data_IF_986304882898
#
_entry.id   IF_986304882898
#
_cell.length_a   1.000
_cell.length_b   1.000
_cell.length_c   1.000
_cell.angle_alpha   90.00
_cell.angle_beta   90.00
_cell.angle_gamma   90.00
#
_symmetry.space_group_name_H-M   'P 1'
#
loop_
_entity.id
_entity.type
_entity.pdbx_description
1 polymer ?
#
# COMPACT_ATOMS: atom_id res chain seq x y z
N UNK A 1 1.34 -3.92 -6.03
CA UNK A 1 0.88 -4.10 -8.18
C UNK A 1 2.52 -3.02 -8.45
N UNK A 2 3.07 -2.29 -8.23
CA UNK A 2 3.82 -1.37 -8.83
C UNK A 2 5.17 -1.65 -8.84
N UNK A 3 5.37 -3.23 -8.70
CA UNK A 3 6.53 -3.85 -9.03
C UNK A 3 7.57 -3.31 -9.77
N UNK A 4 6.82 -3.27 -10.91
CA UNK A 4 7.42 -3.37 -12.47
C UNK A 4 7.77 -1.76 -13.13
N UNK A 5 7.03 -0.92 -12.13
CA UNK A 5 7.04 0.62 -13.04
C UNK A 5 7.98 1.32 -12.26
N UNK A 6 8.54 2.93 -12.98
CA UNK A 6 9.54 3.62 -12.38
C UNK A 6 8.57 4.06 -10.78
N UNK A 7 9.29 4.64 -10.38
CA UNK A 7 8.83 5.45 -8.88
C UNK A 7 7.80 6.39 -8.88
N UNK A 8 7.57 7.26 -10.10
CA UNK A 8 6.56 8.15 -10.35
C UNK A 8 5.45 7.86 -10.95
N UNK A 9 5.73 6.50 -12.16
CA UNK A 9 4.59 6.37 -12.52
C UNK A 9 4.06 5.23 -11.12
N UNK A 10 5.39 4.17 -10.36
CA UNK A 10 4.10 3.71 -9.15
C UNK A 10 3.22 4.51 -8.12
N UNK A 11 4.00 5.71 -7.81
CA UNK A 11 3.32 7.00 -7.00
C UNK A 11 1.77 6.94 -7.80
N UNK A 12 1.53 7.73 -8.92
CA UNK A 12 0.17 8.00 -9.21
C UNK A 12 -0.72 6.67 -9.31
N UNK A 13 -0.21 5.70 -9.89
CA UNK A 13 -0.82 4.42 -10.11
C UNK A 13 -1.70 3.65 -8.66
N UNK A 14 -0.56 3.65 -7.37
CA UNK A 14 -1.24 3.63 -6.14
C UNK A 14 -1.83 4.82 -5.17
N UNK A 15 -1.65 6.00 -5.77
CA UNK A 15 -2.67 7.20 -5.61
C UNK A 15 -4.04 6.86 -5.96
N UNK A 16 -4.29 6.49 -7.30
CA UNK A 16 -5.62 6.33 -7.89
C UNK A 16 -5.89 5.02 -6.94
N UNK A 17 -5.38 3.79 -6.88
CA UNK A 17 -5.94 2.50 -6.61
C UNK A 17 -6.74 2.84 -5.10
N UNK A 18 -5.61 3.97 -4.16
CA UNK A 18 -6.13 4.25 -2.75
C UNK A 18 -7.52 4.90 -2.85
N UNK A 19 -7.67 5.99 -3.80
CA UNK A 19 -8.69 6.79 -4.06
C UNK A 19 -9.75 6.19 -3.94
N UNK A 20 -9.61 4.80 -5.49
CA UNK A 20 -10.72 4.30 -5.61
C UNK A 20 -11.60 3.37 -4.81
N UNK A 21 -10.39 2.58 -3.93
CA UNK A 21 -11.25 2.31 -2.58
C UNK A 21 -11.74 3.37 -1.52
N UNK A 22 -11.18 3.79 -1.56
CA UNK A 22 -11.77 5.06 -0.05
C UNK A 22 -13.48 5.36 -1.06
N UNK A 23 -13.46 5.78 -2.20
CA UNK A 23 -14.99 5.73 -2.52
C UNK A 23 -15.77 5.19 -3.11
N UNK A 24 -15.07 3.93 -3.02
CA UNK A 24 -16.25 3.07 -2.92
C UNK A 24 -16.73 1.96 -1.68
N UNK A 25 -15.82 2.59 -0.64
CA UNK A 25 -16.27 2.33 0.41
C UNK A 25 -15.67 0.85 0.73
N UNK A 26 -14.17 0.46 -0.19
CA UNK A 26 -13.52 -0.79 -0.32
C UNK A 26 -12.70 -1.02 0.66
N UNK A 27 -12.37 -2.13 1.05
CA UNK A 27 -10.90 -2.53 1.90
C UNK A 27 -10.08 -2.35 0.66
N UNK A 28 -8.89 -2.00 0.80
CA UNK A 28 -7.81 -2.69 0.08
C UNK A 28 -6.81 -3.33 1.06
N UNK A 29 -6.07 -4.22 0.95
CA UNK A 29 -4.95 -5.06 1.16
C UNK A 29 -3.41 -4.77 0.47
N UNK A 30 -2.90 -4.18 1.29
CA UNK A 30 -1.20 -4.01 -0.19
C UNK A 30 -0.12 -4.70 0.72
N UNK A 31 0.85 -5.18 0.14
CA UNK A 31 2.08 -5.99 0.39
C UNK A 31 3.06 -5.03 -0.21
N UNK A 32 4.01 -4.48 0.59
CA UNK A 32 4.95 -3.43 0.04
C UNK A 32 6.31 -3.60 0.70
N UNK A 33 7.49 -3.51 0.34
CA UNK A 33 8.86 -3.06 0.96
C UNK A 33 8.38 -1.55 1.00
N UNK A 34 8.15 -0.93 0.45
CA UNK A 34 8.82 0.51 -0.16
C UNK A 34 7.60 1.52 1.26
N UNK A 35 8.58 1.72 2.34
CA UNK A 35 7.91 2.52 3.66
C UNK A 35 7.21 4.31 3.44
N UNK A 36 7.65 4.78 2.00
CA UNK A 36 6.82 5.76 1.97
C UNK A 36 5.47 5.67 1.27
N UNK A 37 5.29 4.39 0.16
CA UNK A 37 3.97 4.10 0.28
C UNK A 37 2.92 3.78 1.75
N UNK A 38 3.55 2.99 2.59
CA UNK A 38 3.13 2.07 3.46
C UNK A 38 2.77 3.70 4.22
N UNK A 39 3.29 4.32 5.08
CA UNK A 39 2.65 5.72 5.19
C UNK A 39 1.47 6.28 4.77
N UNK A 40 1.43 6.52 3.19
CA UNK A 40 -0.12 6.51 2.52
C UNK A 40 -1.19 5.98 3.43
N UNK A 41 -1.01 4.97 4.06
CA UNK A 41 -2.25 3.97 4.68
C UNK A 41 -2.75 3.85 5.30
N UNK A 42 -4.09 3.61 5.70
CA UNK A 42 -4.28 4.24 7.00
C UNK A 42 -4.51 3.30 8.57
N UNK A 43 -3.46 1.48 8.23
CA UNK A 43 -2.84 0.70 8.82
C UNK A 43 -1.94 0.42 8.22
N UNK A 44 -0.54 -0.04 9.49
CA UNK A 44 0.53 -0.45 8.73
C UNK A 44 0.94 -1.64 10.06
N UNK A 45 0.85 -2.75 9.30
CA UNK A 45 1.08 -3.51 9.69
C UNK A 45 2.50 -4.79 9.46
N UNK A 46 3.47 -5.04 10.24
CA UNK A 46 4.57 -5.81 9.71
C UNK A 46 4.55 -7.27 9.66
N UNK A 47 5.06 -8.10 8.34
CA UNK A 47 4.63 -9.72 8.65
C UNK A 47 6.22 -9.97 8.98
N UNK A 48 6.55 -11.01 10.15
CA UNK A 48 7.67 -10.95 10.25
C UNK A 48 7.41 -12.74 10.71
N UNK A 49 8.36 -13.10 10.93
CA UNK A 49 8.55 -14.82 10.51
C UNK A 49 7.12 -15.19 10.35
N UNK A 50 6.19 -15.29 9.64
CA UNK A 50 5.04 -15.79 8.95
C UNK A 50 3.96 -15.16 10.22
N UNK A 51 4.25 -13.80 11.15
CA UNK A 51 3.50 -13.39 12.04
C UNK A 51 3.42 -11.55 11.67
N UNK A 52 2.12 -11.24 12.07
CA UNK A 52 1.58 -9.85 11.95
C UNK A 52 1.98 -9.37 13.47
N UNK A 53 2.63 -7.78 12.85
CA UNK A 53 3.00 -7.38 14.29
C UNK A 53 2.52 -6.24 13.98
N UNK A 54 2.49 -5.16 14.88
CA UNK A 54 1.81 -3.64 14.91
C UNK A 54 3.42 -3.00 14.54
N UNK A 55 3.05 -2.58 13.44
CA UNK A 55 4.54 -1.30 13.74
C UNK A 55 4.39 -0.08 14.42
#
# INVERSE_FOLDING_TARGET
>A
PTGNLDPDTAEGVFAGLVQLAKDHGLAAVIATHNPVLAARMDRIVRLDHGMLRTA
#
